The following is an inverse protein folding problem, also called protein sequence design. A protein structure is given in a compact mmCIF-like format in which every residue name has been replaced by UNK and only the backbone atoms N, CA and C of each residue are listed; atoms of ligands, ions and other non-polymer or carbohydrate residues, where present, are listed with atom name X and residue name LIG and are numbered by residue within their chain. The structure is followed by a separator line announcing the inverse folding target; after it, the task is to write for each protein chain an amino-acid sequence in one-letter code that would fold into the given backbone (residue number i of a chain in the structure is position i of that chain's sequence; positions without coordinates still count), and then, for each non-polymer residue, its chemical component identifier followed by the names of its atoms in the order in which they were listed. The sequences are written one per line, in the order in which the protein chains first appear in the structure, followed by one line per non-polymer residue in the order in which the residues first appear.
data_IF_779059775700
#
_entry.id   IF_779059775700
#
_cell.length_a   1.000
_cell.length_b   1.000
_cell.length_c   1.000
_cell.angle_alpha   90.00
_cell.angle_beta   90.00
_cell.angle_gamma   90.00
#
_symmetry.space_group_name_H-M   'P 1'
#
loop_
_entity.id
_entity.type
_entity.pdbx_description
1 polymer ?
#
# COMPACT_ATOMS: atom_id res chain seq x y z
N UNK A 1 7.83 13.82 -8.66
CA UNK A 1 6.50 13.09 -9.38
C UNK A 1 5.86 14.65 -9.79
N UNK A 2 4.55 15.37 -9.65
CA UNK A 2 4.12 16.46 -9.81
C UNK A 2 2.60 16.71 -8.99
N UNK A 3 2.61 15.70 -7.93
CA UNK A 3 1.73 15.41 -7.12
C UNK A 3 1.81 16.64 -6.02
N UNK A 4 1.30 17.57 -5.48
CA UNK A 4 1.58 18.36 -4.48
C UNK A 4 1.34 17.24 -3.23
N UNK A 5 1.92 17.57 -2.09
CA UNK A 5 1.99 17.23 -0.90
C UNK A 5 0.62 16.81 0.22
N UNK A 6 0.02 18.37 -0.06
CA UNK A 6 -1.03 18.05 0.35
C UNK A 6 -1.99 17.36 -0.10
N UNK A 7 -2.48 16.81 -1.62
CA UNK A 7 -2.80 16.05 -2.24
C UNK A 7 -2.49 14.90 -1.80
N UNK A 8 -1.25 14.51 -2.04
CA UNK A 8 -0.45 13.03 -1.55
C UNK A 8 -1.50 12.59 -0.23
N UNK A 9 -1.56 13.50 0.72
CA UNK A 9 -1.78 13.12 2.13
C UNK A 9 -3.51 13.27 2.07
N UNK A 10 -4.32 14.38 1.52
CA UNK A 10 -5.71 14.39 1.37
C UNK A 10 -6.25 12.84 0.84
N UNK A 11 -5.41 12.30 -0.66
CA UNK A 11 -5.93 11.01 -1.11
C UNK A 11 -4.89 9.87 -0.35
N UNK A 12 -4.27 9.89 0.41
CA UNK A 12 -3.61 9.01 1.55
C UNK A 12 -4.58 8.55 2.82
N UNK A 13 -5.30 9.59 3.11
CA UNK A 13 -6.58 9.55 4.14
C UNK A 13 -7.56 8.83 3.23
N UNK A 14 -7.87 9.45 2.71
CA UNK A 14 -9.05 9.09 1.90
C UNK A 14 -9.48 7.82 1.41
N UNK A 15 -7.93 7.59 0.87
CA UNK A 15 -7.79 5.77 0.08
C UNK A 15 -7.80 4.78 1.39
N UNK A 16 -6.61 5.24 2.54
CA UNK A 16 -6.62 4.31 3.32
C UNK A 16 -7.51 3.57 3.54
N UNK A 17 -8.51 3.66 4.33
CA UNK A 17 -9.37 2.73 5.07
C UNK A 17 -10.33 1.62 4.30
N UNK A 18 -10.34 1.94 3.06
CA UNK A 18 -10.78 1.23 1.56
C UNK A 18 -9.76 0.19 1.55
N UNK A 19 -8.19 0.90 0.99
CA UNK A 19 -7.11 -0.12 1.19
C UNK A 19 -7.16 -1.35 2.38
N UNK A 20 -7.35 -0.59 3.65
CA UNK A 20 -7.48 -1.85 4.71
C UNK A 20 -8.50 -2.83 4.70
N UNK A 21 -9.54 -2.48 4.27
CA UNK A 21 -10.78 -3.48 3.97
C UNK A 21 -10.97 -4.03 3.19
N UNK A 22 -10.03 -3.91 1.87
CA UNK A 22 -9.38 -5.35 0.62
C UNK A 22 -8.35 -5.75 1.35
N UNK A 23 -7.38 -5.55 2.16
CA UNK A 23 -6.74 -6.78 2.38
C UNK A 23 -7.26 -7.05 3.72
N UNK A 24 -7.90 -7.12 4.63
CA UNK A 24 -9.06 -7.71 5.61
C UNK A 24 -9.62 -9.12 4.56
N UNK A 25 -10.41 -8.51 3.46
CA UNK A 25 -11.20 -9.52 2.44
C UNK A 25 -9.96 -10.38 2.26
N UNK A 26 -8.92 -9.92 1.75
CA UNK A 26 -7.61 -10.59 1.65
C UNK A 26 -7.59 -11.97 2.46
N UNK A 27 -7.05 -11.41 3.55
CA UNK A 27 -6.81 -12.53 4.50
C UNK A 27 -7.64 -13.64 4.86
N UNK A 28 -9.16 -13.42 4.73
CA UNK A 28 -10.16 -14.20 5.25
C UNK A 28 -9.86 -15.02 4.04
N UNK A 29 -9.66 -14.91 2.28
CA UNK A 29 -9.59 -16.15 1.78
C UNK A 29 -8.13 -16.38 1.53
N UNK A 30 -7.01 -16.14 1.93
CA UNK A 30 -6.02 -16.51 1.88
C UNK A 30 -5.79 -17.93 2.32
N UNK A 31 -6.36 -18.53 3.17
CA UNK A 31 -5.68 -19.91 3.46
C UNK A 31 -6.55 -20.53 2.60
N UNK A 32 -7.81 -20.84 2.15
CA UNK A 32 -7.94 -21.58 1.24
C UNK A 32 -7.47 -21.12 -0.16
N UNK A 33 -6.97 -20.65 -0.85
CA UNK A 33 -5.81 -19.67 -1.76
C UNK A 33 -4.72 -20.29 -1.44
N UNK A 34 -4.25 -20.56 -0.25
CA UNK A 34 -2.37 -20.95 -0.14
C UNK A 34 -2.30 -21.84 -0.12
N UNK A 35 -3.19 -22.91 0.17
CA UNK A 35 -3.90 -24.36 0.24
C UNK A 35 -3.26 -24.89 -1.18
N UNK A 36 -3.90 -24.04 -2.43
CA UNK A 36 -4.22 -24.81 -3.96
C UNK A 36 -2.83 -24.47 -4.36
N UNK A 37 -1.89 -23.17 -3.35
CA UNK A 37 -0.27 -22.23 -4.28
C UNK A 37 0.28 -22.36 -3.14
N UNK A 38 1.11 -23.98 -3.41
CA UNK A 38 2.24 -24.61 -2.70
C UNK A 38 2.33 -24.13 -1.26
N UNK A 39 1.52 -24.63 -0.24
CA UNK A 39 1.49 -24.22 0.94
C UNK A 39 2.34 -23.91 1.83
N UNK A 40 2.99 -24.68 1.71
CA UNK A 40 4.63 -24.84 2.14
C UNK A 40 5.50 -24.26 2.00
N UNK A 41 5.57 -23.02 1.00
CA UNK A 41 6.63 -21.97 0.34
C UNK A 41 6.31 -21.16 0.70
N UNK A 42 6.80 -20.91 2.28
CA UNK A 42 6.67 -19.80 2.82
C UNK A 42 8.17 -18.96 3.14
N UNK A 43 8.87 -18.65 2.07
CA UNK A 43 10.05 -18.11 2.45
C UNK A 43 10.54 -16.88 3.36
N UNK A 44 9.61 -16.20 3.68
CA UNK A 44 9.36 -15.32 5.24
C UNK A 44 9.12 -15.59 6.12
N UNK A 45 8.81 -17.32 6.49
CA UNK A 45 9.25 -17.63 7.83
C UNK A 45 10.39 -18.90 7.17
N UNK A 46 10.86 -19.02 6.53
CA UNK A 46 11.43 -19.81 6.23
C UNK A 46 12.60 -19.72 5.03
N UNK A 47 13.86 -19.09 5.40
CA UNK A 47 14.58 -18.44 4.88
C UNK A 47 15.18 -19.07 3.71
N UNK A 48 15.36 -20.32 3.84
CA UNK A 48 16.69 -21.23 2.90
C UNK A 48 15.67 -21.58 1.82
N UNK A 49 14.07 -21.32 1.62
CA UNK A 49 13.06 -21.54 0.58
C UNK A 49 13.63 -20.35 -0.36
N UNK A 50 14.13 -19.06 0.22
CA UNK A 50 14.67 -18.06 -0.79
C UNK A 50 15.22 -18.45 -1.98
N UNK A 51 14.52 -18.06 -3.37
CA UNK A 51 15.53 -18.18 -4.08
C UNK A 51 15.68 -17.11 -4.81
N UNK A 52 15.84 -15.30 -4.24
CA UNK A 52 16.28 -14.36 -4.54
C UNK A 52 17.99 -14.48 -4.42
N UNK A 53 18.37 -13.71 -5.31
CA UNK A 53 20.17 -13.63 -5.00
C UNK A 53 20.73 -12.62 -3.84
N UNK A 54 21.26 -13.03 -3.20
CA UNK A 54 21.88 -12.20 -1.97
C UNK A 54 22.99 -11.13 -2.95
N UNK A 55 22.48 -9.40 -2.02
CA UNK A 55 22.81 -8.31 -2.62
C UNK A 55 23.79 -7.88 -1.58
N UNK A 56 24.75 -7.30 -2.22
CA UNK A 56 26.30 -6.19 -1.25
C UNK A 56 25.54 -5.48 -0.94
N UNK A 57 25.46 -4.91 0.13
CA UNK A 57 24.82 -3.36 1.07
C UNK A 57 25.71 -2.57 0.12
N UNK A 58 26.70 -2.37 -0.47
CA UNK A 58 27.68 -1.10 -0.88
C UNK A 58 26.76 -1.11 -2.14
N UNK A 59 26.38 -2.16 -2.68
CA UNK A 59 25.37 -1.47 -4.16
C UNK A 59 24.27 -1.10 -3.46
N UNK A 60 24.31 -0.65 -2.62
CA UNK A 60 22.86 -0.21 -2.42
C UNK A 60 23.34 1.53 -2.54
N UNK A 61 22.34 2.73 -2.80
CA UNK A 61 22.55 3.83 -2.59
C UNK A 61 21.09 4.81 -1.54
N UNK A 62 21.66 5.48 -0.72
CA UNK A 62 20.54 6.00 0.26
C UNK A 62 19.70 7.01 -0.72
N UNK A 63 18.35 6.82 -0.56
CA UNK A 63 17.50 7.45 -1.56
C UNK A 63 16.84 8.88 -0.97
N UNK A 64 17.53 9.95 -0.67
CA UNK A 64 17.03 10.93 -0.14
C UNK A 64 15.72 11.20 -0.95
N UNK A 65 14.64 11.70 0.04
CA UNK A 65 13.61 12.00 0.24
C UNK A 65 12.97 13.34 -0.64
N UNK A 66 13.86 14.44 -0.05
CA UNK A 66 13.88 16.47 -0.78
C UNK A 66 14.18 15.84 -2.15
N UNK A 67 15.45 14.79 -2.81
CA UNK A 67 15.36 15.20 -4.42
C UNK A 67 14.56 14.65 -4.81
N UNK A 68 13.33 14.00 -4.37
CA UNK A 68 11.86 13.90 -5.21
C UNK A 68 10.98 15.42 -5.48
N UNK A 69 11.60 16.29 -4.65
CA UNK A 69 10.46 17.25 -4.90
C UNK A 69 11.21 18.64 -5.63
N UNK A 70 10.38 19.09 -6.36
CA UNK A 70 10.16 20.45 -7.10
C UNK A 70 8.82 20.84 -7.24
N UNK A 71 8.18 21.00 -6.52
CA UNK A 71 6.72 21.32 -6.36
C UNK A 71 6.37 22.91 -5.91
N UNK A 72 5.88 23.87 -5.99
CA UNK A 72 5.70 25.23 -5.95
C UNK A 72 4.00 24.84 -5.25
N UNK A 73 4.01 24.86 -4.03
CA UNK A 73 2.38 24.81 -3.42
C UNK A 73 1.56 25.96 -2.86
N UNK A 74 2.23 27.05 -3.34
CA UNK A 74 1.75 28.53 -2.65
C UNK A 74 0.59 29.16 -3.43
N UNK A 75 -0.09 28.34 -4.79
CA UNK A 75 -2.19 28.38 -4.85
C UNK A 75 -2.72 27.75 -4.79
N UNK A 76 -2.81 27.02 -3.85
CA UNK A 76 -3.66 25.79 -3.38
C UNK A 76 -4.29 25.72 -1.97
N UNK A 77 -5.86 26.39 -2.12
CA UNK A 77 -6.61 26.12 -1.15
C UNK A 77 -7.51 25.13 -0.80
N UNK A 78 -7.46 24.66 0.53
CA UNK A 78 -8.45 23.48 1.20
C UNK A 78 -9.78 23.93 0.74
N UNK A 79 -10.33 23.15 -0.07
CA UNK A 79 -12.21 22.63 0.14
C UNK A 79 -12.43 21.74 1.05
N UNK A 80 -13.30 22.29 2.13
CA UNK A 80 -13.97 21.93 3.45
C UNK A 80 -14.54 20.77 2.92
N UNK A 81 -14.79 19.91 3.57
CA UNK A 81 -15.74 18.49 3.94
C UNK A 81 -16.83 18.36 3.97
N UNK A 82 -17.38 17.06 3.21
CA UNK A 82 -18.57 16.66 3.15
C UNK A 82 -18.45 15.04 3.31
N UNK A 83 -19.45 14.65 4.72
CA UNK A 83 -18.46 13.72 5.18
C UNK A 83 -19.86 12.71 4.70
N UNK A 84 -18.50 11.39 4.41
CA UNK A 84 -18.86 10.12 3.48
C UNK A 84 -20.16 9.61 3.51
N UNK A 85 -21.06 9.34 2.68
CA UNK A 85 -21.99 8.28 2.92
C UNK A 85 -21.89 7.40 1.00
N UNK A 86 -22.13 6.08 1.21
CA UNK A 86 -21.13 5.34 0.07
C UNK A 86 -21.34 4.04 0.35
N UNK A 87 -22.52 3.46 0.39
CA UNK A 87 -22.88 1.93 0.36
C UNK A 87 -22.08 0.89 -0.33
N UNK A 88 -21.64 0.10 0.72
CA UNK A 88 -21.36 -1.49 -0.14
C UNK A 88 -22.27 -3.07 0.55
N UNK A 89 -23.67 -2.77 0.42
CA UNK A 89 -23.85 -3.90 0.87
C UNK A 89 -23.79 -5.03 -0.45
N UNK A 90 -23.01 -6.09 0.23
CA UNK A 90 -23.17 -7.27 -0.47
C UNK A 90 -22.94 -8.19 0.43
N UNK A 91 -24.43 -9.21 0.76
CA UNK A 91 -24.44 -10.56 1.68
C UNK A 91 -23.52 -11.37 1.62
N UNK A 92 -23.37 -11.80 3.01
CA UNK A 92 -22.48 -12.97 3.11
C UNK A 92 -23.71 -14.04 3.11
N UNK A 93 -23.70 -14.72 1.94
CA UNK A 93 -24.59 -15.99 1.90
C UNK A 93 -23.33 -16.84 1.58
#
# INVERSE_FOLDING_TARGET
GSLPKWVVNKSSQFLAPKAMKKMYKACLKYPDWKQKHNPHFKPWLFPEQSRLPALALSELSLQHADSLENIDESSLAESKEDRGEGSDEDSLT
#
